data_IF_108346482133
#
_entry.id   IF_108346482133
#
_cell.length_a   1.000
_cell.length_b   1.000
_cell.length_c   1.000
_cell.angle_alpha   90.00
_cell.angle_beta   90.00
_cell.angle_gamma   90.00
#
_symmetry.space_group_name_H-M   'P 1'
#
loop_
_entity.id
_entity.type
_entity.pdbx_description
1 polymer ?
#
# COMPACT_ATOMS: atom_id res chain seq x y z
N UNK A 1 -9.71 -13.46 4.70
CA UNK A 1 -8.65 -12.70 4.90
C UNK A 1 -7.63 -12.32 3.50
N UNK A 2 -7.70 -11.51 2.95
CA UNK A 2 -6.75 -11.24 1.99
C UNK A 2 -5.58 -10.17 2.32
N UNK A 3 -4.58 -10.43 1.69
CA UNK A 3 -2.94 -9.60 1.85
C UNK A 3 -3.49 -8.15 1.23
N UNK A 4 -3.26 -7.05 1.79
CA UNK A 4 -3.11 -5.74 0.90
C UNK A 4 -2.00 -5.41 0.83
N UNK A 5 -1.65 -4.34 -0.43
CA UNK A 5 -0.20 -4.35 -0.49
C UNK A 5 -0.17 -2.71 -1.09
N UNK A 6 0.44 -2.19 -0.42
CA UNK A 6 0.43 -0.65 -0.62
C UNK A 6 2.07 -0.61 -0.93
N UNK A 7 2.57 0.76 -2.06
CA UNK A 7 3.43 1.13 -2.79
C UNK A 7 3.61 2.16 -2.74
N UNK A 8 4.51 3.08 -1.75
CA UNK A 8 5.26 4.28 -2.00
C UNK A 8 6.25 4.87 -2.37
N UNK A 9 6.39 5.57 -3.39
CA UNK A 9 7.45 5.95 -4.54
C UNK A 9 8.54 6.48 -3.61
N UNK A 10 9.85 6.23 -3.55
CA UNK A 10 10.47 6.89 -3.07
C UNK A 10 11.12 8.41 -3.94
N UNK A 11 10.96 9.30 -3.53
CA UNK A 11 11.53 10.76 -4.45
C UNK A 11 12.82 11.48 -4.03
N UNK A 12 12.93 11.05 -1.97
CA UNK A 12 14.04 11.36 -1.32
C UNK A 12 15.29 10.27 -1.11
N UNK A 13 16.10 10.10 -1.82
CA UNK A 13 16.62 9.33 -1.38
C UNK A 13 17.94 9.24 -0.09
N UNK A 14 17.49 10.71 0.60
CA UNK A 14 18.62 11.19 1.62
C UNK A 14 17.79 10.60 2.71
N UNK A 15 16.35 10.47 2.56
CA UNK A 15 15.50 10.29 3.95
C UNK A 15 16.24 8.95 4.67
N UNK A 16 16.55 8.59 5.84
CA UNK A 16 15.93 7.44 6.42
C UNK A 16 15.37 6.13 6.08
N UNK A 17 15.61 5.25 6.09
CA UNK A 17 14.55 4.25 6.17
C UNK A 17 13.57 3.90 7.09
N UNK A 18 13.77 4.33 8.40
CA UNK A 18 13.01 4.67 9.48
C UNK A 18 12.37 5.64 8.95
N UNK A 19 12.27 6.81 8.88
CA UNK A 19 11.45 7.75 8.55
C UNK A 19 10.73 7.57 7.52
N UNK A 20 10.71 6.84 6.19
CA UNK A 20 10.08 6.20 5.04
C UNK A 20 9.02 5.58 5.70
N UNK A 21 9.67 4.37 6.18
CA UNK A 21 8.63 3.29 6.64
C UNK A 21 7.93 4.31 7.96
N UNK A 22 8.09 4.75 8.62
CA UNK A 22 7.02 5.66 9.61
C UNK A 22 5.78 6.47 8.98
N UNK A 23 6.27 7.11 8.04
CA UNK A 23 5.61 8.04 6.68
C UNK A 23 4.29 6.72 6.15
N UNK A 24 5.50 5.74 5.59
CA UNK A 24 3.95 5.06 4.84
C UNK A 24 3.02 3.82 6.20
N UNK A 25 3.66 3.43 7.38
CA UNK A 25 2.37 3.61 8.04
C UNK A 25 1.72 4.10 8.61
N UNK A 26 2.17 5.60 8.72
CA UNK A 26 1.21 6.47 8.99
C UNK A 26 -0.31 6.69 7.91
N UNK A 27 0.41 6.54 6.43
CA UNK A 27 -0.90 6.34 5.36
C UNK A 27 -0.95 5.46 4.79
N UNK A 28 -0.70 4.01 5.46
CA UNK A 28 -1.28 2.76 5.08
C UNK A 28 -2.71 2.71 5.12
N UNK A 29 -3.43 3.32 6.47
CA UNK A 29 -4.82 2.88 6.99
C UNK A 29 -5.97 4.01 6.20
N UNK A 30 -5.14 5.30 5.44
CA UNK A 30 -5.99 5.75 4.43
C UNK A 30 -6.09 5.12 2.67
N UNK A 31 -4.26 4.52 2.50
CA UNK A 31 -4.59 4.41 1.35
C UNK A 31 -5.42 3.27 1.22
N UNK A 32 -5.37 2.01 2.69
CA UNK A 32 -6.32 0.93 2.47
C UNK A 32 -7.62 1.41 1.84
N UNK A 33 -8.13 2.27 2.81
CA UNK A 33 -9.76 2.60 2.84
C UNK A 33 -9.86 3.27 1.43
N UNK A 34 -9.38 4.06 1.05
CA UNK A 34 -9.33 4.79 -0.35
C UNK A 34 -9.81 3.09 -1.71
N UNK A 35 -8.88 2.13 -1.32
CA UNK A 35 -9.17 1.33 -2.23
C UNK A 35 -10.38 0.31 -1.52
N UNK A 36 -11.25 0.33 -0.15
CA UNK A 36 -11.96 -0.49 0.10
C UNK A 36 -11.77 -1.18 0.68
N UNK A 37 -10.70 -1.49 1.54
CA UNK A 37 -9.91 -2.39 2.32
C UNK A 37 -10.06 -1.92 3.62
N UNK A 38 -9.66 -2.71 4.81
CA UNK A 38 -9.13 -2.85 6.31
C UNK A 38 -8.41 -2.88 6.66
N UNK A 39 -7.23 -2.82 7.08
CA UNK A 39 -6.50 -3.13 7.54
C UNK A 39 -6.55 -3.89 8.98
N UNK A 40 -6.12 -5.39 9.17
CA UNK A 40 -6.65 -5.98 10.42
C UNK A 40 -5.25 -6.81 11.16
N UNK A 41 -4.03 -6.39 11.11
CA UNK A 41 -2.86 -6.53 11.87
C UNK A 41 -2.00 -5.75 11.24
N UNK A 42 -0.24 -6.08 12.07
CA UNK A 42 0.53 -6.13 11.75
C UNK A 42 1.10 -5.50 9.87
N UNK A 43 1.73 -4.93 9.55
CA UNK A 43 2.05 -4.55 8.06
C UNK A 43 3.61 -5.07 7.80
N UNK A 44 4.43 -5.52 7.06
CA UNK A 44 5.33 -5.87 6.91
C UNK A 44 6.13 -5.13 5.72
N UNK A 45 7.26 -3.85 6.04
CA UNK A 45 7.63 -3.32 5.21
C UNK A 45 9.14 -3.60 4.60
N UNK A 46 9.09 -2.83 3.05
CA UNK A 46 10.84 -3.60 2.78
C UNK A 46 10.74 -2.05 1.48
N UNK A 47 12.02 -1.69 1.54
CA UNK A 47 12.85 -1.31 0.11
C UNK A 47 13.00 -2.23 -0.79
N UNK A 48 12.10 -1.46 -2.20
CA UNK A 48 12.64 -2.61 -3.42
C UNK A 48 12.72 -1.72 -4.63
N UNK A 49 13.78 -2.25 -5.67
CA UNK A 49 13.77 -1.75 -6.71
C UNK A 49 12.29 -1.57 -7.45
N UNK A 50 11.85 0.27 -7.45
CA UNK A 50 10.46 0.68 -7.99
C UNK A 50 10.14 0.55 -9.27
N UNK A 51 11.33 0.09 -10.06
CA UNK A 51 10.96 -0.39 -11.59
C UNK A 51 10.46 -1.60 -11.56
N UNK A 52 10.10 -2.15 -11.06
CA UNK A 52 9.65 -3.58 -11.13
C UNK A 52 8.09 -3.73 -10.05
N UNK A 53 8.01 -2.98 -9.69
CA UNK A 53 6.58 -2.92 -8.78
C UNK A 53 5.50 -1.61 -9.64
N UNK A 54 4.40 -2.49 -9.38
CA UNK A 54 3.13 -1.65 -10.07
C UNK A 54 2.71 -0.40 -9.03
N UNK A 55 2.23 0.77 -9.50
CA UNK A 55 2.40 1.71 -8.98
C UNK A 55 3.78 2.91 -8.24
N UNK A 56 4.84 2.08 -8.30
CA UNK A 56 6.25 2.97 -8.61
C UNK A 56 6.23 4.63 -9.02
N UNK A 57 4.92 4.31 -10.13
CA UNK A 57 5.69 5.59 -11.31
C UNK A 57 6.63 6.15 -12.00
N UNK A 58 7.69 4.90 -11.90
CA UNK A 58 8.84 4.88 -12.55
C UNK A 58 9.95 5.13 -11.80
N UNK A 59 9.70 5.34 -10.10
CA UNK A 59 10.93 5.45 -9.18
C UNK A 59 12.02 4.61 -8.93
N UNK A 60 13.27 4.96 -8.73
CA UNK A 60 13.93 3.69 -8.63
C UNK A 60 13.85 3.17 -7.31
N UNK A 61 13.19 3.51 -6.43
CA UNK A 61 13.16 2.99 -5.07
C UNK A 61 11.70 2.97 -4.49
N UNK A 62 10.94 1.93 -4.26
CA UNK A 62 9.57 2.21 -3.04
C UNK A 62 9.85 1.50 -2.24
N UNK A 63 9.11 2.17 -1.22
CA UNK A 63 8.84 1.53 0.04
C UNK A 63 7.41 0.47 -0.63
N UNK A 64 7.69 -0.97 0.04
CA UNK A 64 6.08 -1.78 0.22
C UNK A 64 5.62 -2.31 1.34
N UNK A 65 4.41 -2.22 1.60
CA UNK A 65 4.08 -2.85 2.84
C UNK A 65 2.95 -3.75 2.27
N UNK A 66 3.16 -4.72 2.95
CA UNK A 66 1.78 -5.90 2.94
C UNK A 66 1.70 -6.22 4.08
N UNK A 67 0.27 -6.11 4.65
CA UNK A 67 -0.80 -6.37 5.34
C UNK A 67 -1.72 -6.84 5.33
N UNK A 68 -2.72 -8.12 6.23
CA UNK A 68 -3.39 -8.73 6.62
C UNK A 68 -4.68 -7.79 6.20
N UNK A 69 -5.75 -7.83 5.55
CA UNK A 69 -7.14 -7.04 5.54
C UNK A 69 -8.15 -7.52 4.99
N UNK A 70 -9.18 -6.92 5.37
CA UNK A 70 -10.51 -7.10 4.91
C UNK A 70 -11.40 -6.33 3.94
N UNK A 71 -11.33 -6.61 2.74
CA UNK A 71 -12.11 -5.99 1.62
C UNK A 71 -13.33 -6.02 1.62
N UNK A 72 -13.84 -4.53 1.81
CA UNK A 72 -15.33 -4.45 2.05
C UNK A 72 -15.81 -5.00 -0.08
N UNK A 73 -16.65 -5.89 0.03
CA UNK A 73 -17.61 -6.57 -1.01
C UNK A 73 -18.26 -5.38 -1.64
N UNK A 74 -18.15 -4.31 -2.71
CA UNK A 74 -18.82 -3.74 -3.38
C UNK A 74 -20.09 -4.94 -3.78
N UNK A 75 -21.04 -4.82 -3.08
CA UNK A 75 -22.45 -5.41 -3.74
C UNK A 75 -22.78 -4.85 -5.17
N UNK A 76 -22.07 -5.02 -6.28
CA UNK A 76 -22.44 -4.99 -7.46
C UNK A 76 -23.67 -5.49 -8.05
N UNK A 77 -25.03 -4.76 -7.12
CA UNK A 77 -26.66 -5.49 -7.25
C UNK A 77 -26.34 -5.09 -9.23
N UNK A 78 -26.58 -6.33 -9.65
CA UNK A 78 -27.02 -6.18 -11.03
C UNK A 78 -28.52 -5.39 -11.39
N UNK A 79 -27.79 -4.68 -11.53
CA UNK A 79 -29.22 -3.93 -12.50
C UNK A 79 -29.51 -4.59 -13.79
N UNK A 80 -30.78 -5.35 -13.78
CA UNK A 80 -31.00 -6.00 -14.91
C UNK A 80 -31.80 -4.69 -15.82
N UNK A 81 -31.42 -4.70 -16.57
CA UNK A 81 -32.06 -3.30 -17.62
C UNK A 81 -33.27 -4.24 -18.22
#
# INVERSE_FOLDING_TARGET
MTMFQAVWPITDTTIPFADLVFEAEQDLPAVATRHGATITGPAVFNVVDGRTQPGSQGAEQCVVATAPAITRKRNYGRIAA
#
